data_IF_061542018212
#
_entry.id   IF_061542018212
#
_cell.length_a   1.000
_cell.length_b   1.000
_cell.length_c   1.000
_cell.angle_alpha   90.00
_cell.angle_beta   90.00
_cell.angle_gamma   90.00
#
_symmetry.space_group_name_H-M   'P 1'
#
loop_
_entity.id
_entity.type
_entity.pdbx_description
1 polymer ?
#
# COMPACT_ATOMS: atom_id res chain seq x y z
N UNK A 1 4.65 15.03 -20.17
CA UNK A 1 4.24 15.01 -19.02
C UNK A 1 4.46 16.43 -18.14
N UNK A 2 3.75 17.37 -17.50
CA UNK A 2 3.71 18.36 -16.74
C UNK A 2 3.95 18.22 -15.35
N UNK A 3 5.23 18.77 -14.13
CA UNK A 3 4.71 18.73 -12.87
C UNK A 3 3.20 18.27 -12.81
N UNK A 4 2.68 19.20 -13.10
CA UNK A 4 1.26 18.91 -12.49
C UNK A 4 0.65 17.57 -12.51
N UNK A 5 0.70 17.12 -14.06
CA UNK A 5 0.31 15.50 -14.38
C UNK A 5 1.10 14.76 -13.42
N UNK A 6 2.28 14.59 -13.37
CA UNK A 6 3.27 14.17 -12.26
C UNK A 6 2.38 13.76 -11.11
N UNK A 7 1.71 14.67 -10.19
CA UNK A 7 1.33 15.06 -8.94
C UNK A 7 0.10 14.90 -9.01
N UNK A 8 -0.75 14.74 -9.58
CA UNK A 8 -1.86 13.88 -9.68
C UNK A 8 -2.10 12.45 -10.19
N UNK A 9 -1.03 12.09 -11.26
CA UNK A 9 -0.57 10.72 -11.04
C UNK A 9 -0.52 10.02 -9.97
N UNK A 10 0.87 10.20 -9.02
CA UNK A 10 0.55 10.24 -7.91
C UNK A 10 -0.07 10.38 -6.75
N UNK A 11 -0.83 10.66 -6.40
CA UNK A 11 -2.22 11.38 -5.91
C UNK A 11 -3.03 10.30 -6.42
N UNK A 12 -3.41 10.06 -7.69
CA UNK A 12 -4.30 9.04 -7.63
C UNK A 12 -3.56 7.59 -7.25
N UNK A 13 -2.69 7.33 -7.27
CA UNK A 13 -2.21 5.59 -6.87
C UNK A 13 -1.91 5.15 -5.32
N UNK A 14 -1.29 6.77 -5.07
CA UNK A 14 -2.08 6.77 -3.64
C UNK A 14 -2.91 6.38 -3.28
N UNK A 15 -4.05 7.59 -3.77
CA UNK A 15 -6.06 6.94 -3.36
C UNK A 15 -5.96 5.08 -4.02
N UNK A 16 -5.56 5.19 -4.91
CA UNK A 16 -5.88 3.57 -5.62
C UNK A 16 -5.25 2.80 -4.32
N UNK A 17 -3.82 3.23 -4.24
CA UNK A 17 -3.20 2.30 -3.19
C UNK A 17 -4.20 1.82 -1.62
N UNK A 18 -4.39 2.94 -0.71
CA UNK A 18 -4.90 2.79 0.09
C UNK A 18 -6.13 2.17 0.41
N UNK A 19 -7.07 2.80 -0.80
CA UNK A 19 -8.26 2.16 -0.96
C UNK A 19 -8.34 0.49 -0.56
N UNK A 20 -6.97 -0.19 -1.00
CA UNK A 20 -6.93 -2.12 -0.95
C UNK A 20 -7.13 -2.28 0.82
N UNK A 21 -6.28 -0.84 1.65
CA UNK A 21 -5.70 -1.09 3.04
C UNK A 21 -6.61 -0.40 3.71
N UNK A 22 -7.75 0.38 3.49
CA UNK A 22 -8.97 0.76 3.78
C UNK A 22 -9.75 -0.38 4.30
N UNK A 23 -10.30 -1.16 3.18
CA UNK A 23 -10.59 -2.37 3.88
C UNK A 23 -10.78 -3.55 4.86
N UNK A 24 -11.34 -3.46 5.80
CA UNK A 24 -10.76 -4.00 7.04
C UNK A 24 -10.78 -5.84 6.77
N UNK A 25 -10.82 -6.35 6.44
CA UNK A 25 -10.29 -7.89 5.76
C UNK A 25 -9.32 -7.78 5.38
N UNK A 26 -8.98 -6.82 4.64
CA UNK A 26 -7.62 -7.10 3.98
C UNK A 26 -6.61 -6.40 5.43
N UNK A 27 -6.84 -6.10 6.08
CA UNK A 27 -5.98 -5.60 7.53
C UNK A 27 -6.14 -6.40 8.15
N UNK A 28 -6.99 -7.32 8.30
CA UNK A 28 -7.12 -8.32 9.44
C UNK A 28 -6.71 -9.57 8.82
N UNK A 29 -6.36 -9.98 7.63
CA UNK A 29 -5.79 -11.09 6.52
C UNK A 29 -4.29 -10.78 7.22
N UNK A 30 -3.92 -9.61 6.78
CA UNK A 30 -2.80 -9.14 6.31
C UNK A 30 -1.69 -9.00 8.13
N UNK A 31 -2.46 -8.93 9.36
CA UNK A 31 -2.51 -8.77 10.43
C UNK A 31 -2.52 -10.40 10.86
N UNK A 32 -3.49 -10.89 10.74
CA UNK A 32 -3.14 -12.64 10.27
C UNK A 32 -2.00 -13.43 10.31
N UNK A 33 -1.37 -13.15 9.62
CA UNK A 33 0.04 -13.84 8.76
C UNK A 33 1.40 -13.54 9.85
N UNK A 34 0.81 -12.39 10.97
CA UNK A 34 1.78 -11.80 12.16
C UNK A 34 1.18 -12.12 13.25
N UNK A 35 0.52 -13.03 13.29
CA UNK A 35 -0.19 -13.49 14.62
C UNK A 35 0.55 -14.94 15.18
N UNK A 36 0.83 -15.39 16.47
CA UNK A 36 1.62 -16.19 17.03
C UNK A 36 0.47 -17.54 17.01
N UNK A 37 1.00 -19.13 17.29
CA UNK A 37 -0.02 -19.56 17.28
C UNK A 37 -0.87 -19.73 18.25
N UNK A 38 -0.94 -19.04 19.26
CA UNK A 38 -2.16 -18.90 20.06
C UNK A 38 -3.42 -17.44 19.12
N UNK A 39 -3.30 -17.34 18.13
CA UNK A 39 -3.97 -16.05 17.50
C UNK A 39 -3.31 -14.95 18.09
N UNK A 40 -2.65 -14.29 18.80
CA UNK A 40 -1.82 -13.08 19.67
C UNK A 40 -1.33 -12.14 19.05
N UNK A 41 -1.33 -11.36 18.61
CA UNK A 41 -0.03 -10.27 17.80
C UNK A 41 0.73 -9.54 19.08
N UNK A 42 1.71 -9.95 19.18
CA UNK A 42 3.07 -8.96 19.98
C UNK A 42 2.99 -7.82 19.41
N UNK A 43 3.47 -6.52 20.48
CA UNK A 43 3.75 -5.34 20.33
C UNK A 43 4.40 -5.07 18.79
N UNK A 44 5.80 -5.61 19.12
CA UNK A 44 7.00 -5.90 18.13
C UNK A 44 6.13 -6.60 16.71
N UNK A 45 5.33 -7.95 16.94
CA UNK A 45 4.89 -7.73 15.36
C UNK A 45 4.09 -6.84 15.30
N UNK A 46 3.42 -6.48 15.74
CA UNK A 46 2.57 -5.38 15.35
C UNK A 46 3.50 -3.92 14.72
N UNK A 47 4.06 -3.50 15.28
CA UNK A 47 5.42 -2.59 14.81
C UNK A 47 5.82 -3.54 12.75
N UNK A 48 6.41 -4.38 13.24
CA UNK A 48 6.87 -4.92 12.03
C UNK A 48 6.01 -4.59 11.07
N UNK A 49 4.54 -5.24 11.11
CA UNK A 49 3.34 -5.44 10.57
C UNK A 49 3.14 -4.17 9.65
N UNK A 50 3.27 -3.11 10.70
CA UNK A 50 2.92 -1.58 10.48
C UNK A 50 3.69 -0.89 9.29
N UNK A 51 5.05 -1.42 9.34
CA UNK A 51 6.11 -0.97 9.19
C UNK A 51 6.26 -1.58 7.20
N UNK A 52 5.63 -3.24 7.20
CA UNK A 52 5.55 -3.62 6.06
C UNK A 52 4.10 -3.53 5.18
N UNK A 53 3.04 -3.19 5.99
CA UNK A 53 2.00 -2.48 5.55
C UNK A 53 2.32 -1.18 4.79
N UNK A 54 3.14 -0.17 5.76
CA UNK A 54 3.39 0.99 4.63
C UNK A 54 4.33 0.85 3.53
N UNK A 55 5.46 -0.32 3.61
CA UNK A 55 6.15 -0.48 2.62
C UNK A 55 5.27 -0.99 1.08
N UNK A 56 4.22 -2.21 2.01
CA UNK A 56 3.03 -2.46 0.51
C UNK A 56 2.13 -1.28 -0.27
N UNK A 57 1.86 -0.24 0.92
CA UNK A 57 1.32 0.72 -0.11
C UNK A 57 2.04 1.58 -0.77
N UNK A 58 3.07 1.65 -0.50
CA UNK A 58 4.50 2.58 -1.33
C UNK A 58 4.83 1.88 -2.69
N UNK A 59 4.97 0.97 -2.50
CA UNK A 59 5.19 -0.17 -3.51
C UNK A 59 3.91 -0.54 -4.25
N UNK A 60 2.39 -0.35 -4.05
CA UNK A 60 1.27 -0.32 -4.79
C UNK A 60 0.99 0.77 -5.32
N UNK A 61 1.59 2.14 -4.68
CA UNK A 61 1.10 3.49 -4.99
C UNK A 61 1.75 3.57 -6.58
N UNK A 62 3.66 3.28 -5.99
CA UNK A 62 4.57 3.35 -7.17
C UNK A 62 4.19 2.62 -8.44
N UNK A 63 3.28 1.25 -8.45
CA UNK A 63 3.44 0.48 -9.24
C UNK A 63 1.97 1.13 -10.52
N UNK A 64 0.91 1.41 -9.33
CA UNK A 64 0.44 2.35 -10.58
C UNK A 64 0.45 3.48 -11.01
N UNK A 65 1.46 4.04 -10.36
CA UNK A 65 1.84 5.79 -10.88
C UNK A 65 2.46 5.27 -12.19
N UNK A 66 3.64 4.34 -12.36
CA UNK A 66 4.62 3.99 -13.28
C UNK A 66 3.72 3.30 -14.76
N UNK A 67 2.74 2.23 -14.11
CA UNK A 67 1.67 2.12 -15.69
C UNK A 67 1.40 3.56 -16.13
N UNK A 68 0.35 4.67 -15.05
CA UNK A 68 0.08 5.37 -15.56
C UNK A 68 1.43 6.47 -16.63
N UNK A 69 2.39 6.31 -15.94
CA UNK A 69 3.37 7.42 -16.91
C UNK A 69 3.66 6.43 -17.99
N UNK A 70 3.80 5.44 -17.97
CA UNK A 70 4.54 4.28 -19.17
C UNK A 70 3.32 4.45 -20.60
N UNK A 71 2.07 4.50 -20.11
CA UNK A 71 1.09 4.69 -21.05
C UNK A 71 0.89 6.03 -21.59
N UNK A 72 1.53 6.94 -21.03
CA UNK A 72 1.22 8.85 -21.71
C UNK A 72 2.79 8.58 -22.43
N UNK A 73 4.01 7.55 -22.26
CA UNK A 73 4.71 8.06 -23.06
C UNK A 73 4.65 7.55 -24.23
N UNK A 74 3.94 6.80 -24.76
CA UNK A 74 3.14 5.65 -26.28
C UNK A 74 2.45 7.04 -27.17
#
# INVERSE_FOLDING_TARGET
MTKNDFNKIIENGYTKAISKFSDPQYVTEFLSKHANDDNKISTENLIISSILMSAEITREMLSVALQEIIEVDD
#
